data_IF_055189974828
#
_entry.id   IF_055189974828
#
_cell.length_a   1.000
_cell.length_b   1.000
_cell.length_c   1.000
_cell.angle_alpha   90.00
_cell.angle_beta   90.00
_cell.angle_gamma   90.00
#
_symmetry.space_group_name_H-M   'P 1'
#
loop_
_entity.id
_entity.type
_entity.pdbx_description
1 polymer ?
#
# COMPACT_ATOMS: atom_id res chain seq x y z
N UNK A 1 10.19 -14.77 24.01
CA UNK A 1 9.86 -16.14 23.14
C UNK A 1 11.31 -17.06 22.80
N UNK A 2 11.14 -18.44 22.96
CA UNK A 2 11.75 -19.72 22.99
C UNK A 2 11.64 -19.43 21.42
N UNK A 3 12.68 -18.57 20.09
CA UNK A 3 12.58 -18.63 19.01
C UNK A 3 13.14 -20.51 18.62
N UNK A 4 13.94 -21.13 19.28
CA UNK A 4 14.61 -22.15 19.44
C UNK A 4 13.70 -23.55 19.16
N UNK A 5 12.47 -23.43 19.37
CA UNK A 5 11.70 -24.72 18.87
C UNK A 5 10.72 -24.34 18.51
N UNK A 6 10.59 -24.29 16.91
CA UNK A 6 9.65 -23.76 16.08
C UNK A 6 8.61 -24.55 16.06
N UNK A 7 8.65 -25.72 16.19
CA UNK A 7 7.87 -27.09 15.88
C UNK A 7 6.85 -27.08 16.95
N UNK A 8 6.90 -26.37 18.31
CA UNK A 8 5.83 -25.95 18.97
C UNK A 8 4.66 -25.01 18.80
N UNK A 9 5.28 -24.26 17.67
CA UNK A 9 3.82 -23.34 16.93
C UNK A 9 3.79 -23.66 16.03
N UNK A 10 4.10 -24.71 15.22
CA UNK A 10 3.89 -24.91 13.78
C UNK A 10 2.62 -25.15 13.91
N UNK A 11 1.81 -26.11 14.54
CA UNK A 11 0.44 -26.40 14.37
C UNK A 11 -0.64 -25.24 15.27
N UNK A 12 -0.22 -24.01 16.03
CA UNK A 12 -0.64 -22.91 16.75
C UNK A 12 -0.95 -22.17 15.78
N UNK A 13 0.36 -21.52 15.21
CA UNK A 13 0.16 -20.26 13.74
C UNK A 13 0.12 -20.79 12.27
N UNK A 14 -1.18 -20.33 11.63
CA UNK A 14 -1.19 -20.84 10.58
C UNK A 14 0.00 -19.98 9.72
N UNK A 15 1.14 -20.59 9.40
CA UNK A 15 2.32 -19.83 8.30
C UNK A 15 1.77 -20.03 6.79
N UNK A 16 1.28 -19.14 5.87
CA UNK A 16 1.14 -19.87 4.70
C UNK A 16 2.08 -20.68 3.71
N UNK A 17 1.81 -21.36 3.67
CA UNK A 17 2.79 -22.64 2.84
C UNK A 17 3.63 -21.97 2.22
N UNK A 18 3.44 -20.73 1.25
CA UNK A 18 3.94 -20.09 0.35
C UNK A 18 5.03 -18.88 1.41
N UNK A 19 5.51 -18.70 2.72
CA UNK A 19 6.26 -18.36 3.48
C UNK A 19 7.05 -19.30 3.67
N UNK A 20 6.88 -20.27 3.67
CA UNK A 20 8.10 -21.54 4.07
C UNK A 20 9.54 -21.63 3.03
N UNK A 21 10.67 -21.77 4.23
CA UNK A 21 11.36 -21.58 3.37
C UNK A 21 12.19 -22.85 2.06
N UNK A 22 11.68 -23.77 2.07
CA UNK A 22 11.23 -25.45 1.24
C UNK A 22 11.15 -24.89 0.16
N UNK A 23 9.86 -23.70 0.26
CA UNK A 23 9.53 -22.78 -1.27
C UNK A 23 10.21 -22.12 -1.74
N UNK A 24 11.33 -21.56 -0.95
CA UNK A 24 11.78 -20.26 -1.47
C UNK A 24 13.04 -20.91 -1.85
N UNK A 25 14.03 -21.81 -1.54
CA UNK A 25 14.75 -22.25 -2.00
C UNK A 25 14.73 -23.15 -3.77
N UNK A 26 15.03 -22.59 -4.52
CA UNK A 26 15.06 -21.97 -5.76
C UNK A 26 14.54 -20.87 -7.00
N UNK A 27 13.70 -20.36 -5.87
CA UNK A 27 12.79 -19.17 -6.62
C UNK A 27 12.76 -18.01 -5.66
N UNK A 28 13.66 -17.30 -4.93
CA UNK A 28 14.21 -16.25 -4.86
C UNK A 28 15.04 -15.32 -6.20
N UNK A 29 13.88 -14.89 -6.60
CA UNK A 29 14.27 -14.00 -7.82
C UNK A 29 15.33 -12.99 -7.13
N UNK A 30 16.45 -13.17 -8.02
CA UNK A 30 17.93 -12.84 -7.76
C UNK A 30 17.25 -11.41 -8.29
N UNK A 31 16.51 -10.33 -7.80
CA UNK A 31 15.53 -9.40 -8.12
C UNK A 31 16.61 -7.93 -7.55
N UNK A 32 17.43 -7.45 -8.40
CA UNK A 32 18.07 -6.05 -8.16
C UNK A 32 18.56 -5.92 -6.27
N UNK A 33 18.53 -4.30 -6.28
CA UNK A 33 18.23 -3.60 -4.82
C UNK A 33 17.06 -4.07 -4.82
N UNK A 34 16.74 -4.41 -3.27
CA UNK A 34 15.44 -4.01 -2.27
C UNK A 34 14.89 -2.62 -2.80
N UNK A 35 13.89 -2.24 -3.23
CA UNK A 35 13.00 -1.09 -3.24
C UNK A 35 12.74 -1.13 -1.62
N UNK A 36 12.91 0.18 -1.19
CA UNK A 36 11.81 0.45 0.00
C UNK A 36 10.73 1.08 -0.37
N UNK A 37 9.23 1.07 -0.24
CA UNK A 37 8.14 1.57 0.32
C UNK A 37 7.76 1.62 1.96
N UNK A 38 7.91 3.00 2.16
CA UNK A 38 7.39 3.25 3.21
C UNK A 38 6.05 3.74 3.55
N UNK A 39 5.56 3.35 4.41
CA UNK A 39 3.62 3.37 4.92
C UNK A 39 3.49 3.91 5.94
N UNK A 40 4.38 5.10 6.28
CA UNK A 40 4.26 5.39 8.11
C UNK A 40 3.56 6.63 7.74
N UNK A 41 3.25 7.01 6.85
CA UNK A 41 2.22 8.03 6.39
C UNK A 41 0.59 7.95 6.08
N UNK A 42 0.82 6.39 5.80
CA UNK A 42 -0.87 5.94 5.86
C UNK A 42 -0.70 4.97 6.86
N UNK A 43 -0.27 4.02 6.52
CA UNK A 43 -0.26 2.49 7.47
C UNK A 43 0.11 2.84 9.36
N UNK A 44 1.14 3.89 9.03
CA UNK A 44 1.68 4.17 10.63
C UNK A 44 0.44 5.35 11.40
N UNK A 45 -0.39 5.97 10.52
CA UNK A 45 -1.49 6.39 11.06
C UNK A 45 -2.48 5.91 11.08
N UNK A 46 -2.55 4.92 10.79
CA UNK A 46 -4.07 3.63 11.12
C UNK A 46 -3.66 3.39 12.61
N UNK A 47 -2.58 3.72 13.14
CA UNK A 47 -2.07 3.04 14.41
C UNK A 47 -2.91 3.89 15.98
N UNK A 48 -3.60 3.20 16.19
CA UNK A 48 -4.56 4.15 17.52
C UNK A 48 -4.20 5.09 18.33
N UNK A 49 -4.27 5.92 18.70
CA UNK A 49 -3.85 7.59 18.78
C UNK A 49 -2.25 7.86 18.22
N UNK A 50 -2.57 7.79 16.93
CA UNK A 50 -1.53 7.84 16.02
C UNK A 50 -2.56 8.95 15.10
N UNK A 51 -1.76 10.22 15.35
CA UNK A 51 -2.63 11.16 14.13
C UNK A 51 -1.63 12.20 13.79
N UNK A 52 -1.43 12.34 12.52
CA UNK A 52 -0.02 13.27 12.05
C UNK A 52 -1.14 14.66 11.36
N UNK A 53 -0.15 15.78 12.29
CA UNK A 53 -0.53 17.15 11.51
C UNK A 53 -0.16 17.21 10.69
N UNK A 54 -0.56 17.99 8.91
CA UNK A 54 -0.25 18.24 8.34
C UNK A 54 1.06 18.92 8.01
N UNK A 55 1.95 19.41 9.40
CA UNK A 55 3.41 20.24 9.14
C UNK A 55 4.37 18.89 9.63
N UNK A 56 3.53 17.71 10.75
CA UNK A 56 4.51 16.88 10.51
C UNK A 56 4.46 15.64 9.51
N UNK A 57 3.11 15.70 9.03
CA UNK A 57 2.97 14.84 7.78
C UNK A 57 4.34 15.46 6.33
N UNK A 58 4.45 16.57 6.42
CA UNK A 58 5.48 17.57 5.11
C UNK A 58 6.53 16.84 6.24
N UNK A 59 7.00 16.81 7.20
CA UNK A 59 8.57 16.63 8.22
C UNK A 59 8.87 15.73 7.92
N UNK A 60 8.00 14.63 8.22
CA UNK A 60 7.97 12.85 7.93
C UNK A 60 8.43 12.80 6.79
N UNK A 61 7.92 12.95 5.77
CA UNK A 61 8.17 12.73 4.01
C UNK A 61 9.33 13.36 3.83
N UNK A 62 10.25 14.89 4.37
CA UNK A 62 11.20 15.33 4.28
C UNK A 62 12.03 14.33 4.89
N UNK A 63 11.95 13.91 5.67
CA UNK A 63 13.17 13.09 6.63
C UNK A 63 13.22 11.44 6.04
N UNK A 64 11.91 11.09 5.31
CA UNK A 64 12.48 9.82 4.17
C UNK A 64 13.00 10.09 3.19
N UNK A 65 12.90 11.12 2.69
CA UNK A 65 13.69 11.53 1.38
C UNK A 65 15.11 12.32 1.66
N UNK A 66 15.37 12.48 2.75
CA UNK A 66 16.36 12.66 3.45
C UNK A 66 17.51 11.58 3.80
N UNK A 67 16.92 10.38 4.19
CA UNK A 67 17.32 9.03 4.20
C UNK A 67 17.16 8.20 2.79
N UNK A 68 16.43 9.03 1.57
CA UNK A 68 16.87 8.23 0.63
C UNK A 68 15.99 7.28 0.26
N UNK A 69 14.73 6.94 0.88
CA UNK A 69 13.64 6.26 0.70
C UNK A 69 12.94 6.00 -0.84
N UNK A 70 13.22 5.00 -1.43
CA UNK A 70 12.93 5.12 -2.63
C UNK A 70 11.35 5.54 -2.99
N UNK A 71 10.32 4.70 -2.11
CA UNK A 71 8.37 5.05 -2.47
C UNK A 71 8.05 5.37 -0.80
N UNK A 72 6.79 6.34 -1.14
CA UNK A 72 6.24 7.06 -0.05
C UNK A 72 4.58 6.61 -0.35
N UNK A 73 3.99 5.77 0.45
CA UNK A 73 2.68 6.07 0.69
C UNK A 73 2.27 7.35 1.49
N UNK A 74 1.50 8.10 0.72
CA UNK A 74 1.30 9.26 1.10
C UNK A 74 -0.23 9.50 1.76
N UNK A 75 -0.57 8.83 1.76
CA UNK A 75 -2.13 8.85 2.47
C UNK A 75 -3.35 8.35 2.07
N UNK A 76 -4.05 8.23 2.15
CA UNK A 76 -5.82 8.15 1.02
C UNK A 76 -6.37 9.54 0.79
N UNK A 77 -6.18 10.02 -0.53
CA UNK A 77 -6.94 11.07 -0.89
C UNK A 77 -8.76 11.23 -0.74
N UNK A 78 -8.86 10.24 -0.88
CA UNK A 78 -10.84 10.06 -0.93
C UNK A 78 -11.16 10.24 0.03
N UNK A 79 -10.05 10.00 1.42
CA UNK A 79 -10.78 10.02 2.88
C UNK A 79 -11.26 11.09 3.15
N UNK A 80 -10.62 12.31 2.95
CA UNK A 80 -11.43 13.62 2.94
C UNK A 80 -10.58 14.74 2.32
N UNK A 81 -11.27 16.21 2.68
CA UNK A 81 -10.49 17.00 1.75
C UNK A 81 -9.07 17.59 2.03
N UNK A 82 -8.87 17.17 3.34
CA UNK A 82 -7.52 17.62 4.29
C UNK A 82 -6.81 16.25 4.35
N UNK A 83 -7.24 15.21 4.14
CA UNK A 83 -6.11 14.62 3.17
C UNK A 83 -5.71 14.67 1.93
N UNK A 84 -6.49 14.67 0.91
CA UNK A 84 -6.29 15.10 -0.51
C UNK A 84 -5.39 16.49 -0.84
N UNK A 85 -5.47 17.34 0.56
CA UNK A 85 -4.55 18.52 0.21
C UNK A 85 -3.25 17.99 0.93
N UNK A 86 -3.14 17.64 1.75
CA UNK A 86 -1.92 17.00 2.69
C UNK A 86 -1.26 16.02 1.85
N UNK A 87 -1.57 15.09 1.01
CA UNK A 87 -1.20 14.43 -0.01
C UNK A 87 -0.20 15.40 -1.25
N UNK A 88 -1.35 16.12 -1.81
CA UNK A 88 -0.83 17.15 -2.41
C UNK A 88 0.11 17.93 -1.91
N UNK A 89 0.71 18.15 -1.23
CA UNK A 89 1.35 18.90 -0.31
C UNK A 89 2.52 18.18 -0.20
N UNK A 90 2.77 16.94 0.40
CA UNK A 90 4.12 15.84 -0.59
C UNK A 90 4.12 15.60 -1.57
N UNK A 91 3.39 15.40 -2.60
CA UNK A 91 3.95 15.28 -3.65
C UNK A 91 4.96 16.71 -4.09
N UNK A 92 4.66 17.88 -3.91
CA UNK A 92 4.87 19.02 -4.14
C UNK A 92 6.24 19.56 -3.70
N UNK A 93 6.24 18.74 -2.81
CA UNK A 93 7.93 18.72 -1.92
C UNK A 93 8.86 18.28 -3.06
N UNK A 94 8.48 17.45 -3.90
CA UNK A 94 9.66 17.27 -4.99
C UNK A 94 10.43 16.57 -4.69
N UNK A 95 10.38 15.41 -3.29
CA UNK A 95 11.71 14.72 -2.43
C UNK A 95 12.55 13.98 -3.30
N UNK A 96 12.18 13.69 -4.78
CA UNK A 96 13.01 12.70 -5.73
C UNK A 96 12.57 11.33 -4.99
N UNK A 97 11.37 10.90 -4.23
CA UNK A 97 10.78 9.92 -3.95
C UNK A 97 9.86 9.24 -4.50
N UNK A 98 9.57 8.66 -5.13
CA UNK A 98 8.00 7.98 -5.84
C UNK A 98 6.77 8.01 -4.65
N UNK A 99 5.63 8.95 -5.21
CA UNK A 99 4.95 9.37 -4.21
C UNK A 99 4.03 8.50 -4.58
N UNK A 100 2.91 7.60 -4.18
CA UNK A 100 2.12 6.62 -4.14
C UNK A 100 1.20 7.32 -3.45
N UNK A 101 -0.08 7.42 -3.65
CA UNK A 101 -1.68 7.35 -3.25
C UNK A 101 -2.71 5.86 -2.72
N UNK A 102 -3.05 6.38 -1.60
CA UNK A 102 -3.80 5.02 -1.50
C UNK A 102 -5.57 4.94 -2.46
N UNK A 103 -6.00 4.31 -2.77
CA UNK A 103 -7.33 3.79 -3.11
C UNK A 103 -7.95 2.86 -2.82
N UNK A 104 -9.00 2.49 -2.69
CA UNK A 104 -10.11 1.31 -2.69
C UNK A 104 -10.17 1.07 -3.84
N UNK A 105 -10.73 0.02 -4.85
CA UNK A 105 -10.86 -0.72 -5.65
C UNK A 105 -12.54 0.18 -6.65
N UNK A 106 -12.28 1.27 -6.87
CA UNK A 106 -13.59 2.38 -7.24
C UNK A 106 -12.96 3.44 -8.03
N UNK A 107 -13.35 3.35 -9.30
CA UNK A 107 -12.81 4.71 -9.61
C UNK A 107 -12.60 6.15 -8.95
N UNK A 108 -13.82 6.66 -8.73
CA UNK A 108 -13.44 8.04 -7.70
C UNK A 108 -12.25 8.04 -6.68
N UNK A 109 -12.15 6.90 -6.06
CA UNK A 109 -10.74 7.02 -5.38
C UNK A 109 -9.22 7.21 -6.02
N UNK A 110 -9.62 6.11 -7.29
CA UNK A 110 -8.51 6.48 -7.82
C UNK A 110 -8.20 7.54 -8.33
N UNK A 111 -9.64 8.31 -8.77
CA UNK A 111 -9.62 9.39 -9.82
C UNK A 111 -9.06 10.94 -8.42
N UNK A 112 -9.35 10.46 -7.48
CA UNK A 112 -8.86 11.51 -5.98
C UNK A 112 -7.21 11.22 -5.88
N UNK A 113 -6.66 10.09 -5.95
CA UNK A 113 -5.08 10.15 -6.07
C UNK A 113 -4.64 10.81 -7.09
N UNK A 114 -5.16 10.08 -8.24
CA UNK A 114 -4.80 10.73 -9.92
C UNK A 114 -4.62 12.72 -9.68
N UNK A 115 -5.93 13.37 -9.20
CA UNK A 115 -5.85 14.75 -9.00
C UNK A 115 -4.93 15.31 -8.10
N UNK A 116 -4.45 14.01 -7.12
CA UNK A 116 -3.02 14.90 -6.45
C UNK A 116 -1.94 15.04 -7.08
N UNK A 117 -1.90 14.53 -8.45
CA UNK A 117 -0.68 14.28 -9.27
C UNK A 117 0.22 13.03 -8.50
N UNK A 118 -0.04 12.43 -7.81
CA UNK A 118 0.76 11.23 -7.44
C UNK A 118 1.56 10.50 -8.40
N UNK A 119 2.66 9.84 -8.67
CA UNK A 119 3.21 9.31 -9.66
C UNK A 119 2.82 7.76 -9.56
N UNK A 120 2.10 7.48 -8.38
CA UNK A 120 1.23 5.87 -8.40
C UNK A 120 0.06 5.97 -7.54
N UNK A 121 -0.12 4.88 -7.75
CA UNK A 121 -1.77 4.28 -7.10
C UNK A 121 -1.60 2.97 -6.73
N UNK A 122 -1.48 2.58 -4.78
CA UNK A 122 -2.05 1.46 -4.25
C UNK A 122 -2.99 1.28 -3.99
N UNK A 123 -3.54 0.54 -4.83
CA UNK A 123 -5.10 -0.19 -4.36
C UNK A 123 -5.04 -1.45 -3.72
N UNK A 124 -6.25 -1.23 -2.84
CA UNK A 124 -6.68 -2.39 -1.83
C UNK A 124 -7.81 -2.66 -2.65
N UNK A 125 -7.71 -4.44 -3.35
CA UNK A 125 -8.60 -5.18 -3.70
C UNK A 125 -8.30 -6.44 -2.76
N UNK A 126 -9.10 -6.87 -1.84
CA UNK A 126 -8.76 -8.27 -1.23
C UNK A 126 -9.25 -9.58 -2.25
N UNK A 127 -8.64 -10.61 -2.32
CA UNK A 127 -8.93 -11.72 -3.10
C UNK A 127 -9.24 -12.63 -2.76
N UNK A 128 -9.35 -12.74 -1.46
CA UNK A 128 -9.76 -14.38 -0.61
C UNK A 128 -11.09 -14.65 -0.65
N UNK A 129 -11.78 -15.93 -0.66
CA UNK A 129 -13.14 -16.21 -0.58
C UNK A 129 -13.81 -15.70 0.08
N UNK A 130 -13.30 -15.72 1.61
CA UNK A 130 -13.90 -15.00 3.09
C UNK A 130 -14.33 -13.58 2.55
N UNK A 131 -13.35 -12.59 1.67
CA UNK A 131 -13.56 -11.35 1.06
C UNK A 131 -14.90 -11.01 0.04
N UNK A 132 -14.67 -12.02 -1.14
CA UNK A 132 -15.44 -12.22 -2.03
C UNK A 132 -16.63 -12.61 -1.27
N UNK A 133 -17.23 -13.38 -1.02
CA UNK A 133 -18.32 -13.94 -0.17
C UNK A 133 -19.22 -12.56 0.96
N UNK A 134 -18.09 -12.64 1.60
CA UNK A 134 -18.55 -11.86 3.21
C UNK A 134 -18.66 -10.55 3.01
N UNK A 135 -17.36 -9.80 2.39
CA UNK A 135 -17.42 -8.61 2.30
C UNK A 135 -17.73 -7.42 1.15
N UNK A 136 -17.21 -8.04 0.16
CA UNK A 136 -17.46 -7.51 -1.54
C UNK A 136 -18.96 -7.83 -2.41
N UNK A 137 -19.43 -9.19 -2.00
CA UNK A 137 -20.68 -10.16 -2.38
C UNK A 137 -20.48 -10.11 -4.05
N UNK A 138 -19.63 -10.14 -4.59
CA UNK A 138 -19.21 -10.68 -5.90
C UNK A 138 -18.92 -12.34 -6.09
N UNK A 139 -19.05 -12.48 -7.66
CA UNK A 139 -18.14 -14.04 -7.58
C UNK A 139 -16.70 -13.26 -8.49
N UNK A 140 -16.03 -14.35 -8.12
CA UNK A 140 -14.64 -14.12 -8.70
C UNK A 140 -14.30 -13.97 -10.09
N UNK A 141 -15.17 -14.09 -11.11
CA UNK A 141 -15.24 -13.46 -12.44
C UNK A 141 -15.50 -11.61 -12.12
N UNK A 142 -16.97 -11.43 -12.07
CA UNK A 142 -16.86 -10.31 -11.48
C UNK A 142 -15.36 -9.31 -11.05
N UNK A 143 -14.85 -9.79 -9.61
CA UNK A 143 -13.23 -9.47 -9.61
C UNK A 143 -12.73 -9.64 -10.16
N UNK A 144 -12.63 -10.39 -11.31
CA UNK A 144 -10.88 -10.02 -12.31
C UNK A 144 -11.53 -9.01 -13.33
N UNK A 145 -13.01 -9.14 -13.53
CA UNK A 145 -13.19 -8.01 -14.43
C UNK A 145 -13.22 -7.04 -14.33
N UNK A 146 -13.50 -6.33 -12.31
CA UNK A 146 -13.51 -5.20 -11.89
C UNK A 146 -11.65 -4.72 -12.00
N UNK A 147 -10.75 -5.37 -12.17
CA UNK A 147 -9.20 -5.56 -11.36
C UNK A 147 -8.87 -5.06 -12.83
N UNK A 148 -9.12 -5.71 -14.26
CA UNK A 148 -8.79 -5.21 -15.48
C UNK A 148 -9.25 -3.70 -15.97
N UNK A 149 -10.68 -3.45 -15.01
CA UNK A 149 -11.01 -1.97 -15.69
C UNK A 149 -10.77 -1.35 -14.82
N UNK A 150 -10.23 -1.41 -13.20
CA UNK A 150 -9.42 -0.11 -12.62
C UNK A 150 -8.12 -0.28 -13.28
N UNK A 151 -7.29 -1.32 -13.15
CA UNK A 151 -6.43 -1.15 -14.30
C UNK A 151 -5.84 -0.07 -15.34
N UNK A 152 -7.14 -0.45 -16.00
CA UNK A 152 -6.81 0.46 -17.52
C UNK A 152 -6.85 2.04 -16.93
N UNK A 153 -7.89 2.24 -15.89
CA UNK A 153 -7.42 3.72 -15.51
C UNK A 153 -6.23 4.03 -15.22
N UNK A 154 -5.34 3.54 -14.58
CA UNK A 154 -4.12 3.49 -13.51
C UNK A 154 -3.07 3.67 -14.72
N UNK A 155 -3.19 3.30 -15.68
CA UNK A 155 -2.38 3.01 -17.16
C UNK A 155 -2.70 4.20 -17.91
N UNK A 156 -3.17 5.39 -17.72
CA UNK A 156 -3.63 6.62 -18.35
C UNK A 156 -2.68 7.60 -17.72
N UNK A 157 -1.73 7.62 -16.34
CA UNK A 157 -1.09 8.07 -15.97
C UNK A 157 0.06 8.24 -16.17
N UNK A 158 0.42 8.93 -17.32
CA UNK A 158 1.89 9.22 -17.98
C UNK A 158 2.72 10.25 -17.93
#
# INVERSE_FOLDING_TARGET
>A
MDVNNVDKWRNKIFVSPYCRHDYLEGSICKTGDPLVHDSTLRGGEQTSSVVFAAEDRIKIAQLLSDIKVECVEAGFPASSESEKNEVSQVVKLGSGMTVYGFARAVKGDIDAVIECDCDGVVISYPPSDFHLTYKLRITREEYLKKAVELWSIVKVMD
#
